data_IF_357864482048
#
_entry.id   IF_357864482048
#
_cell.length_a   1.000
_cell.length_b   1.000
_cell.length_c   1.000
_cell.angle_alpha   90.00
_cell.angle_beta   90.00
_cell.angle_gamma   90.00
#
_symmetry.space_group_name_H-M   'P 1'
#
loop_
_entity.id
_entity.type
_entity.pdbx_description
1 polymer ?
#
# COMPACT_ATOMS: atom_id res chain seq x y z
N UNK A 1 -5.96 20.28 -8.67
CA UNK A 1 -5.97 19.51 -7.04
C UNK A 1 -7.52 18.55 -7.80
N UNK A 2 -8.02 17.39 -7.57
CA UNK A 2 -8.78 16.71 -7.84
C UNK A 2 -9.25 15.84 -6.55
N UNK A 3 -10.27 16.43 -5.64
CA UNK A 3 -10.74 15.36 -4.85
C UNK A 3 -11.56 14.22 -5.30
N UNK A 4 -11.70 13.02 -4.50
CA UNK A 4 -12.18 11.73 -5.21
C UNK A 4 -12.98 11.00 -4.29
N UNK A 5 -13.62 9.83 -4.37
CA UNK A 5 -14.42 9.63 -3.49
C UNK A 5 -15.00 8.30 -4.22
N UNK A 6 -14.16 7.13 -3.77
CA UNK A 6 -14.76 5.63 -4.01
C UNK A 6 -15.76 4.62 -3.20
N UNK A 7 -16.38 4.14 -3.35
CA UNK A 7 -17.56 3.14 -2.78
C UNK A 7 -17.11 1.67 -2.95
N UNK A 8 -16.28 1.18 -1.95
CA UNK A 8 -16.43 -0.48 -2.17
C UNK A 8 -17.47 -1.11 -1.47
N UNK A 9 -18.19 -2.10 -2.85
CA UNK A 9 -19.07 -2.64 -2.33
C UNK A 9 -18.86 -4.21 -2.22
N UNK A 10 -19.35 -5.49 -1.58
CA UNK A 10 -19.10 -6.34 -1.18
C UNK A 10 -17.38 -7.05 -1.50
N UNK A 11 -17.09 -6.38 -0.10
CA UNK A 11 -15.64 -6.20 -0.11
C UNK A 11 -15.61 -7.78 0.51
N UNK A 12 -14.61 -8.86 0.32
CA UNK A 12 -14.42 -10.32 0.59
C UNK A 12 -13.81 -9.93 1.67
N UNK A 13 -14.05 -10.96 2.93
CA UNK A 13 -13.19 -11.22 4.37
C UNK A 13 -13.10 -12.86 4.12
N UNK A 14 -12.11 -13.62 4.29
CA UNK A 14 -11.54 -14.54 4.87
C UNK A 14 -11.53 -14.76 6.60
N UNK A 15 -12.34 -15.56 6.99
CA UNK A 15 -12.37 -15.65 8.25
C UNK A 15 -12.35 -17.47 8.54
N UNK A 16 -10.80 -17.53 9.72
CA UNK A 16 -10.58 -18.83 10.27
C UNK A 16 -11.97 -19.52 10.71
N UNK A 17 -12.25 -20.80 9.90
CA UNK A 17 -13.40 -21.62 10.95
C UNK A 17 -12.41 -22.37 11.40
N UNK A 18 -13.14 -23.13 12.43
CA UNK A 18 -12.69 -24.44 13.32
C UNK A 18 -11.97 -25.28 12.39
N UNK A 19 -10.76 -25.69 12.69
CA UNK A 19 -10.15 -26.94 12.01
C UNK A 19 -9.27 -26.47 10.46
N UNK A 20 -8.94 -24.81 10.71
CA UNK A 20 -7.91 -24.60 9.94
C UNK A 20 -8.39 -24.21 8.36
N UNK A 21 -10.18 -24.62 8.17
CA UNK A 21 -10.76 -23.94 7.16
C UNK A 21 -10.35 -22.60 6.95
N UNK A 22 -10.88 -21.53 5.94
CA UNK A 22 -11.01 -20.83 5.81
C UNK A 22 -12.51 -20.38 5.17
N UNK A 23 -13.44 -19.45 5.61
CA UNK A 23 -14.71 -19.46 5.10
C UNK A 23 -13.80 -17.85 4.25
N UNK A 24 -14.76 -17.40 2.97
CA UNK A 24 -14.94 -16.34 2.70
C UNK A 24 -16.52 -16.02 2.55
N UNK A 25 -16.85 -14.49 2.85
CA UNK A 25 -18.29 -13.76 3.28
C UNK A 25 -18.14 -11.97 3.01
N UNK A 26 -19.11 -11.96 1.99
CA UNK A 26 -19.08 -10.54 1.92
C UNK A 26 -19.04 -9.98 3.12
N UNK A 27 -18.34 -8.80 3.85
CA UNK A 27 -18.54 -8.06 4.74
C UNK A 27 -19.81 -6.88 5.03
N UNK A 28 -20.35 -6.88 5.62
CA UNK A 28 -21.67 -6.35 5.39
C UNK A 28 -21.45 -4.90 5.71
N UNK A 29 -21.76 -3.62 4.76
CA UNK A 29 -21.59 -2.42 4.59
C UNK A 29 -20.59 -1.77 3.73
N UNK A 30 -20.85 -0.77 3.48
CA UNK A 30 -20.02 0.08 2.47
C UNK A 30 -18.34 0.83 3.04
N UNK A 31 -17.58 0.11 2.74
CA UNK A 31 -15.78 0.56 3.02
C UNK A 31 -15.84 1.96 1.62
N UNK A 32 -15.37 2.91 2.15
CA UNK A 32 -14.88 3.67 0.84
C UNK A 32 -13.74 4.11 1.47
N UNK A 33 -13.02 4.64 0.18
CA UNK A 33 -11.60 5.39 -0.31
C UNK A 33 -11.96 6.85 -0.76
N UNK A 34 -11.36 7.63 0.31
CA UNK A 34 -11.54 9.12 0.47
C UNK A 34 -10.72 9.48 -0.41
N UNK A 35 -10.26 11.09 -0.70
CA UNK A 35 -8.72 11.59 -1.19
C UNK A 35 -8.96 12.62 -1.99
N UNK A 36 -7.20 13.32 -2.20
CA UNK A 36 -6.76 14.35 -2.86
C UNK A 36 -5.73 13.68 -3.52
N UNK A 37 -5.54 13.97 -5.05
CA UNK A 37 -4.54 14.03 -6.08
C UNK A 37 -4.15 15.29 -6.55
N UNK A 38 -2.66 15.40 -6.35
CA UNK A 38 -2.65 17.06 -7.63
C UNK A 38 -1.13 16.51 -7.68
N UNK A 39 -0.78 16.94 -9.31
CA UNK A 39 0.07 17.38 -10.34
C UNK A 39 0.39 18.64 -10.47
N UNK A 40 1.47 18.95 -10.38
CA UNK A 40 2.18 20.26 -10.81
C UNK A 40 3.17 20.01 -11.32
N UNK A 41 3.44 20.19 -12.92
CA UNK A 41 4.51 20.17 -13.81
C UNK A 41 4.84 21.98 -14.07
N UNK A 42 6.81 22.20 -13.56
CA UNK A 42 6.91 23.16 -14.00
C UNK A 42 8.21 23.12 -14.98
N UNK A 43 7.80 23.91 -15.87
CA UNK A 43 8.82 23.89 -17.51
C UNK A 43 9.53 25.13 -17.64
N UNK A 44 10.38 25.65 -16.25
CA UNK A 44 11.03 27.08 -16.75
C UNK A 44 11.58 27.41 -17.73
N UNK A 45 12.63 26.53 -18.42
CA UNK A 45 13.07 26.96 -19.84
C UNK A 45 12.63 24.89 -20.42
N UNK A 46 13.21 25.19 -22.21
CA UNK A 46 13.06 24.43 -22.91
C UNK A 46 13.72 22.55 -22.03
N UNK A 47 15.39 23.01 -21.21
CA UNK A 47 16.25 22.47 -20.51
C UNK A 47 15.52 21.44 -19.21
N UNK A 48 14.47 21.77 -18.87
CA UNK A 48 13.91 21.72 -17.47
C UNK A 48 12.65 20.86 -16.82
N UNK A 49 12.43 20.25 -17.14
CA UNK A 49 11.28 19.63 -16.36
C UNK A 49 10.83 19.09 -15.00
N UNK A 50 10.58 20.07 -14.03
CA UNK A 50 10.31 19.46 -12.99
C UNK A 50 8.58 18.99 -12.62
N UNK A 51 8.34 18.08 -12.27
CA UNK A 51 7.20 17.48 -11.87
C UNK A 51 6.96 17.36 -10.39
N UNK A 52 5.85 17.61 -9.70
CA UNK A 52 5.62 17.76 -7.77
C UNK A 52 4.55 16.67 -7.81
N UNK A 53 4.08 15.86 -7.40
CA UNK A 53 2.78 15.04 -7.25
C UNK A 53 2.77 14.52 -5.33
N UNK A 54 1.54 14.89 -5.13
CA UNK A 54 1.08 14.59 -3.76
C UNK A 54 -0.64 14.21 -4.24
N UNK A 55 -0.44 13.43 -3.33
CA UNK A 55 -1.69 12.21 -3.05
C UNK A 55 -1.87 12.46 -1.42
N UNK A 56 -3.32 12.48 -0.96
CA UNK A 56 -3.89 11.94 0.25
C UNK A 56 -4.63 10.90 -0.23
N UNK A 57 -4.73 9.71 0.89
CA UNK A 57 -5.77 8.64 1.17
C UNK A 57 -6.25 8.37 2.12
N UNK A 58 -7.53 8.71 2.21
CA UNK A 58 -8.00 7.94 3.74
C UNK A 58 -8.93 6.89 3.63
N UNK A 59 -8.66 5.52 3.69
CA UNK A 59 -9.72 4.59 3.70
C UNK A 59 -10.25 4.38 4.98
N UNK A 60 -11.63 4.29 4.86
CA UNK A 60 -12.83 4.25 5.89
C UNK A 60 -13.28 2.68 5.81
N UNK A 61 -12.74 1.73 6.67
CA UNK A 61 -13.25 0.40 6.43
C UNK A 61 -14.10 0.45 7.81
N UNK A 62 -14.92 -0.44 7.53
CA UNK A 62 -16.11 -0.82 8.42
C UNK A 62 -15.96 -2.13 9.37
N UNK A 63 -14.88 -2.77 8.62
CA UNK A 63 -14.53 -4.03 9.69
C UNK A 63 -12.78 -3.64 9.96
N UNK A 64 -12.42 -3.74 11.25
CA UNK A 64 -11.67 -3.09 11.93
C UNK A 64 -10.32 -4.17 11.71
N UNK A 65 -10.97 -4.72 11.03
CA UNK A 65 -9.45 -6.09 10.68
C UNK A 65 -8.80 -5.83 9.55
N UNK A 66 -9.17 -5.35 8.74
CA UNK A 66 -8.65 -4.91 7.26
C UNK A 66 -7.62 -3.51 7.71
N UNK A 67 -6.27 -4.07 7.55
CA UNK A 67 -5.16 -3.45 8.25
C UNK A 67 -4.85 -3.23 6.22
N UNK A 68 -4.92 -1.27 5.99
CA UNK A 68 -4.23 -0.47 4.71
C UNK A 68 -3.48 -0.65 5.34
N UNK A 69 -2.12 -1.45 4.84
CA UNK A 69 -0.75 -1.06 4.13
C UNK A 69 -0.38 0.30 3.14
N UNK A 70 -1.55 1.03 2.59
CA UNK A 70 -1.92 2.00 1.89
C UNK A 70 -1.14 3.12 2.92
N UNK A 71 0.07 3.65 2.05
CA UNK A 71 0.08 5.14 3.05
C UNK A 71 -0.90 6.19 2.79
N UNK A 72 -0.94 7.08 3.82
CA UNK A 72 -2.06 8.07 3.74
C UNK A 72 -1.31 9.17 2.82
N UNK A 73 0.03 9.24 2.85
CA UNK A 73 0.56 10.86 2.00
C UNK A 73 1.20 9.91 1.17
N UNK A 74 1.71 10.39 -0.05
CA UNK A 74 2.50 10.25 -0.88
C UNK A 74 2.71 11.75 -1.50
N UNK A 75 3.97 11.67 -1.47
CA UNK A 75 4.56 13.06 -2.19
C UNK A 75 5.78 12.47 -3.68
N UNK A 76 6.06 12.59 -4.73
CA UNK A 76 7.04 12.63 -5.49
C UNK A 76 7.43 13.99 -6.45
N UNK A 77 8.84 14.13 -5.93
CA UNK A 77 9.33 14.89 -7.11
C UNK A 77 10.30 14.55 -7.92
N UNK A 78 10.11 14.59 -9.17
CA UNK A 78 11.22 14.41 -10.13
C UNK A 78 11.31 15.44 -11.06
N UNK A 79 12.97 15.62 -11.28
CA UNK A 79 13.36 16.78 -12.07
C UNK A 79 13.82 16.52 -13.33
N UNK A 80 13.95 16.66 -14.38
CA UNK A 80 14.91 16.25 -15.53
C UNK A 80 15.34 17.49 -16.24
N UNK A 81 16.41 17.82 -16.56
CA UNK A 81 17.72 18.24 -17.12
C UNK A 81 18.03 17.97 -18.48
N UNK A 82 18.12 18.62 -19.59
CA UNK A 82 18.02 18.21 -20.79
C UNK A 82 19.39 19.42 -20.94
N UNK A 83 20.76 18.53 -20.79
CA UNK A 83 21.58 19.88 -21.33
C UNK A 83 21.91 20.04 -22.85
N UNK A 84 22.13 18.97 -23.65
CA UNK A 84 21.90 19.16 -24.98
C UNK A 84 20.86 17.77 -25.31
N UNK A 85 20.26 17.32 -27.19
CA UNK A 85 20.06 16.52 -27.41
C UNK A 85 20.32 15.07 -27.11
N UNK A 86 21.26 14.64 -26.73
CA UNK A 86 21.96 13.42 -26.51
C UNK A 86 22.09 13.45 -25.03
N UNK A 87 21.68 14.13 -23.87
CA UNK A 87 22.25 13.70 -22.73
C UNK A 87 20.83 14.32 -21.63
N UNK A 88 20.07 13.38 -20.89
CA UNK A 88 19.25 13.77 -20.35
C UNK A 88 19.97 13.58 -18.22
N UNK A 89 19.64 14.29 -18.03
CA UNK A 89 20.05 14.37 -16.50
C UNK A 89 18.39 14.02 -15.58
N UNK A 90 18.09 12.66 -14.62
CA UNK A 90 16.62 12.91 -14.20
C UNK A 90 16.96 12.60 -12.91
N UNK A 91 16.86 13.07 -11.94
CA UNK A 91 16.18 12.88 -10.66
C UNK A 91 14.78 12.66 -10.27
N UNK A 92 14.48 11.98 -9.19
CA UNK A 92 13.38 11.11 -8.24
C UNK A 92 13.45 11.23 -6.68
N UNK A 93 12.79 12.04 -6.21
CA UNK A 93 12.73 11.90 -4.41
C UNK A 93 11.14 11.38 -4.37
N UNK A 94 10.99 10.40 -3.79
CA UNK A 94 9.58 9.89 -3.18
C UNK A 94 9.78 9.61 -1.76
N UNK A 95 8.50 10.26 -1.13
CA UNK A 95 8.35 10.23 0.13
C UNK A 95 7.09 9.30 0.11
N UNK A 96 7.09 8.60 1.22
CA UNK A 96 6.11 7.57 1.27
C UNK A 96 5.53 7.71 3.24
N UNK A 97 4.58 7.70 3.52
CA UNK A 97 3.73 7.97 4.39
C UNK A 97 3.89 6.69 4.99
N UNK A 98 4.16 7.06 6.75
CA UNK A 98 4.06 5.68 7.87
C UNK A 98 2.40 4.91 7.07
N UNK A 99 3.34 3.69 7.16
CA UNK A 99 1.77 2.68 6.83
C UNK A 99 1.84 2.40 8.16
N UNK A 100 0.33 1.57 8.24
CA UNK A 100 -0.32 0.64 9.33
C UNK A 100 0.56 -1.34 9.09
N UNK A 101 1.19 -1.52 9.64
CA UNK A 101 2.20 -3.05 9.64
C UNK A 101 0.57 -3.60 9.78
N UNK A 102 0.34 -4.42 8.96
CA UNK A 102 -0.64 -5.79 9.25
C UNK A 102 0.07 -6.53 10.06
N UNK A 103 -0.22 -7.03 10.89
CA UNK A 103 -0.06 -8.09 11.66
C UNK A 103 0.39 -8.98 10.74
N UNK A 104 1.36 -9.36 10.71
CA UNK A 104 1.65 -10.77 10.31
C UNK A 104 0.39 -12.25 10.63
N UNK A 105 0.35 -12.67 9.99
CA UNK A 105 -0.46 -14.28 10.13
C UNK A 105 0.58 -14.85 10.63
N UNK A 106 0.91 -14.93 11.71
CA UNK A 106 2.06 -16.12 12.42
C UNK A 106 1.34 -17.18 11.70
N UNK A 107 1.98 -18.16 10.44
CA UNK A 107 1.47 -19.13 10.37
C UNK A 107 1.97 -19.84 12.01
N UNK A 108 0.73 -20.62 12.24
CA UNK A 108 1.66 -21.95 13.33
C UNK A 108 2.19 -22.17 12.79
N UNK A 109 3.36 -22.27 13.02
CA UNK A 109 4.72 -22.75 13.19
C UNK A 109 4.50 -24.34 14.13
N UNK A 110 4.08 -25.47 13.21
CA UNK A 110 4.21 -26.58 13.88
C UNK A 110 5.27 -26.64 14.42
N UNK A 111 5.34 -26.53 16.14
CA UNK A 111 6.36 -27.14 16.78
C UNK A 111 6.63 -28.70 16.31
N UNK A 112 7.55 -28.96 15.75
CA UNK A 112 8.13 -29.89 15.47
C UNK A 112 8.53 -30.24 17.38
N UNK A 113 8.03 -31.41 17.47
CA UNK A 113 8.29 -31.84 19.13
C UNK A 113 9.22 -32.49 18.72
N UNK A 114 10.59 -32.31 18.94
CA UNK A 114 11.84 -33.34 19.21
C UNK A 114 11.29 -34.64 19.35
N UNK A 115 11.57 -35.41 18.82
CA UNK A 115 11.46 -37.14 19.33
C UNK A 115 12.94 -37.10 20.09
N UNK A 116 12.83 -36.78 21.15
CA UNK A 116 13.63 -37.40 22.06
C UNK A 116 13.74 -39.12 21.85
N UNK A 117 14.56 -40.05 20.91
CA UNK A 117 14.69 -41.58 21.63
C UNK A 117 15.17 -41.98 20.24
N UNK A 118 16.44 -42.39 19.72
CA UNK A 118 17.13 -43.51 19.79
C UNK A 118 18.26 -43.87 20.10
N UNK A 119 18.35 -44.14 21.62
CA UNK A 119 19.27 -44.85 21.76
C UNK A 119 19.72 -46.21 20.76
N UNK A 120 20.69 -46.21 20.05
CA UNK A 120 21.86 -47.63 19.43
C UNK A 120 22.05 -48.35 20.60
N UNK A 121 22.02 -49.26 21.00
CA UNK A 121 22.93 -50.54 21.75
C UNK A 121 23.65 -50.39 21.21
#
# INVERSE_FOLDING_TARGET
>A
MKPFWTRVKKMIQSTSVSGGQFQNQNIPGSSHVSGVETTLTLTPSKRWCHEASYGYTNFNLKSPRTNTEFPKHKITLTSAFNPNETLSLKSEIAFIGQRKKSRAYTPCLYQSKSIRGIQIK
#
